data_IF_570395168456
#
_entry.id   IF_570395168456
#
_cell.length_a   1.000
_cell.length_b   1.000
_cell.length_c   1.000
_cell.angle_alpha   90.00
_cell.angle_beta   90.00
_cell.angle_gamma   90.00
#
_symmetry.space_group_name_H-M   'P 1'
#
loop_
_entity.id
_entity.type
_entity.pdbx_description
1 polymer ?
#
# COMPACT_ATOMS: atom_id res chain seq x y z
N UNK A 1 -29.07 -18.03 -5.31
CA UNK A 1 -27.11 -17.98 -5.12
C UNK A 1 -26.87 -16.54 -4.29
N UNK A 2 -26.17 -16.97 -3.63
CA UNK A 2 -25.89 -15.64 -3.07
C UNK A 2 -24.60 -15.13 -3.59
N UNK A 3 -24.82 -13.85 -4.28
CA UNK A 3 -23.71 -13.20 -4.84
C UNK A 3 -22.67 -12.78 -4.22
N UNK A 4 -21.59 -13.28 -4.74
CA UNK A 4 -20.41 -13.22 -3.95
C UNK A 4 -19.32 -12.41 -4.18
N UNK A 5 -19.15 -11.03 -4.13
CA UNK A 5 -18.09 -9.95 -5.16
C UNK A 5 -16.80 -10.89 -5.11
N UNK A 6 -15.87 -10.98 -6.59
CA UNK A 6 -15.05 -11.64 -7.06
C UNK A 6 -13.48 -11.70 -6.03
N UNK A 7 -13.78 -10.82 -5.62
CA UNK A 7 -12.64 -10.05 -4.40
C UNK A 7 -12.93 -10.13 -2.79
N UNK A 8 -13.98 -10.42 -2.40
CA UNK A 8 -14.97 -10.11 -1.11
C UNK A 8 -13.92 -11.34 0.09
N UNK A 9 -12.62 -11.74 -0.53
CA UNK A 9 -11.24 -12.46 0.65
C UNK A 9 -10.20 -11.89 0.34
N UNK A 10 -10.07 -11.13 -0.62
CA UNK A 10 -8.48 -10.42 -0.89
C UNK A 10 -8.48 -9.31 0.11
N UNK A 11 -7.40 -9.13 0.55
CA UNK A 11 -6.90 -7.81 1.50
C UNK A 11 -6.09 -7.40 0.68
N UNK A 12 -5.66 -6.08 -0.22
CA UNK A 12 -4.69 -5.73 -0.61
C UNK A 12 -4.34 -4.52 0.43
N UNK A 13 -2.69 -4.98 0.49
CA UNK A 13 -2.16 -3.16 0.75
C UNK A 13 -2.09 -2.32 -0.54
N UNK A 14 -2.06 -1.16 -0.40
CA UNK A 14 -1.46 0.22 -1.18
C UNK A 14 -0.97 0.78 -0.61
N UNK A 15 0.69 0.60 -1.49
CA UNK A 15 1.80 1.47 -1.17
C UNK A 15 1.95 2.77 -1.87
N UNK A 16 1.83 4.20 -1.26
CA UNK A 16 1.87 5.34 -2.15
C UNK A 16 2.62 6.42 -1.68
N UNK A 17 3.29 6.67 -2.15
CA UNK A 17 4.18 8.25 -1.36
C UNK A 17 4.71 9.09 -2.84
N UNK A 18 4.73 9.85 -3.08
CA UNK A 18 5.04 11.64 -3.68
C UNK A 18 6.70 10.80 -4.74
N UNK A 19 6.21 11.09 -5.59
CA UNK A 19 7.39 10.62 -7.11
C UNK A 19 7.87 12.05 -6.82
N UNK A 20 9.39 12.11 -6.97
CA UNK A 20 10.70 13.24 -7.64
C UNK A 20 10.64 13.55 -9.32
N UNK A 21 9.62 12.34 -9.72
CA UNK A 21 10.07 12.45 -10.93
C UNK A 21 8.51 12.62 -12.10
N UNK A 22 7.45 12.85 -11.59
CA UNK A 22 6.57 13.15 -11.78
C UNK A 22 6.33 14.23 -12.89
N UNK A 23 7.26 15.10 -12.57
CA UNK A 23 7.63 16.46 -14.05
C UNK A 23 8.65 15.85 -15.27
N UNK A 24 8.99 14.92 -15.04
CA UNK A 24 10.31 14.62 -16.15
C UNK A 24 9.04 13.39 -17.25
N UNK A 25 8.29 12.87 -16.43
CA UNK A 25 6.93 11.91 -16.70
C UNK A 25 6.15 12.47 -17.36
N UNK A 26 5.71 13.93 -17.41
CA UNK A 26 4.93 14.56 -17.65
C UNK A 26 3.95 14.81 -16.73
N UNK A 27 4.07 14.63 -15.82
CA UNK A 27 2.82 14.01 -14.89
C UNK A 27 2.49 14.95 -13.50
N UNK A 28 2.10 15.08 -12.76
CA UNK A 28 1.87 15.86 -11.61
C UNK A 28 1.36 14.70 -10.28
N UNK A 29 1.48 15.45 -9.47
CA UNK A 29 0.86 14.75 -8.24
C UNK A 29 -0.70 14.98 -7.81
N UNK A 30 -1.66 15.45 -8.57
CA UNK A 30 -3.05 14.71 -9.14
C UNK A 30 -3.45 13.08 -9.53
N UNK A 31 -1.56 13.18 -10.85
CA UNK A 31 -2.14 11.96 -11.34
C UNK A 31 -2.28 10.74 -10.49
N UNK A 32 -1.24 11.06 -9.35
CA UNK A 32 -0.95 10.22 -8.95
C UNK A 32 -1.91 10.10 -7.31
N UNK A 33 -2.92 11.10 -7.13
CA UNK A 33 -3.38 10.91 -6.35
C UNK A 33 -4.88 10.46 -7.23
N UNK A 34 -5.01 10.55 -8.56
CA UNK A 34 -6.29 10.19 -9.47
C UNK A 34 -6.07 8.83 -9.41
N UNK A 35 -4.77 7.89 -9.33
CA UNK A 35 -4.31 6.53 -9.74
C UNK A 35 -4.72 5.85 -8.32
N UNK A 36 -4.58 6.66 -7.18
CA UNK A 36 -4.85 5.87 -5.83
C UNK A 36 -6.27 5.61 -5.43
N UNK A 37 -7.07 6.58 -5.99
CA UNK A 37 -8.27 7.12 -5.78
C UNK A 37 -8.81 6.03 -6.78
N UNK A 38 -9.18 5.70 -7.81
CA UNK A 38 -9.47 4.87 -8.94
C UNK A 38 -8.81 3.53 -8.65
N UNK A 39 -7.89 3.08 -8.26
CA UNK A 39 -7.60 1.45 -7.75
C UNK A 39 -8.13 1.34 -6.63
N UNK A 40 -8.24 1.82 -5.57
CA UNK A 40 -8.96 1.89 -3.90
C UNK A 40 -10.72 1.74 -4.60
N UNK A 41 -11.09 2.40 -5.35
CA UNK A 41 -12.58 2.65 -5.53
C UNK A 41 -12.47 0.96 -6.80
N UNK A 42 -12.05 0.69 -7.49
CA UNK A 42 -12.41 -0.72 -7.72
C UNK A 42 -11.86 -1.51 -7.26
N UNK A 43 -11.19 -1.69 -6.60
CA UNK A 43 -11.03 -3.13 -5.30
C UNK A 43 -11.54 -3.20 -4.86
N UNK A 44 -12.24 -2.03 -3.90
CA UNK A 44 -13.63 -1.63 -3.03
C UNK A 44 -14.85 -2.27 -3.94
N UNK A 45 -15.07 -1.73 -4.88
CA UNK A 45 -16.40 -1.81 -5.73
C UNK A 45 -16.48 -3.14 -6.26
N UNK A 46 -15.26 -4.83 -5.91
CA UNK A 46 -15.29 -5.84 -6.30
C UNK A 46 -15.15 -6.67 -4.99
N UNK A 47 -15.33 -5.97 -4.01
CA UNK A 47 -15.60 -6.62 -2.25
C UNK A 47 -13.87 -6.65 -1.45
N UNK A 48 -13.01 -5.87 -2.12
CA UNK A 48 -11.53 -6.27 -1.40
C UNK A 48 -11.60 -5.17 -0.04
N UNK A 49 -10.14 -5.95 0.56
CA UNK A 49 -10.34 -5.04 1.97
C UNK A 49 -9.25 -4.12 1.50
N UNK A 50 -8.95 -3.29 2.04
CA UNK A 50 -7.66 -2.39 1.68
C UNK A 50 -7.00 -2.22 3.41
N UNK A 51 -5.27 -1.99 2.76
CA UNK A 51 -4.72 -1.85 4.16
C UNK A 51 -3.97 -0.93 3.82
N UNK A 52 -3.48 -0.05 4.63
CA UNK A 52 -2.48 1.60 4.48
C UNK A 52 -1.86 1.58 5.51
N UNK A 53 -0.45 1.67 5.39
CA UNK A 53 0.44 2.28 6.73
C UNK A 53 0.99 4.14 6.32
N UNK A 54 -0.10 4.71 6.48
CA UNK A 54 -0.30 6.18 6.36
C UNK A 54 -0.10 7.05 7.70
N UNK A 55 0.59 7.74 7.33
CA UNK A 55 0.45 9.36 8.31
C UNK A 55 -0.85 9.68 8.11
N UNK A 56 -1.43 10.64 9.32
CA UNK A 56 -2.66 10.98 9.66
C UNK A 56 -2.54 12.92 9.26
N UNK A 57 -1.54 13.52 8.29
CA UNK A 57 -1.29 14.28 8.06
C UNK A 57 -2.17 14.85 6.98
N UNK A 58 -2.64 16.46 7.24
CA UNK A 58 -3.67 16.94 6.36
C UNK A 58 -2.86 16.52 4.86
N UNK A 59 -4.11 16.48 4.02
CA UNK A 59 -4.15 16.26 2.44
C UNK A 59 -3.26 15.30 2.31
N UNK A 60 -2.71 14.85 3.31
CA UNK A 60 -1.95 13.00 2.44
C UNK A 60 -3.09 12.37 1.98
N UNK A 61 -2.57 11.52 1.59
CA UNK A 61 -3.06 9.89 0.96
C UNK A 61 -4.02 8.93 2.18
N UNK A 62 -3.54 9.25 3.64
CA UNK A 62 -4.81 8.32 4.21
C UNK A 62 -6.15 9.03 4.08
N UNK A 63 -5.56 10.61 4.37
CA UNK A 63 -7.15 11.51 4.07
C UNK A 63 -7.96 11.41 3.32
N UNK A 64 -7.36 11.41 1.55
CA UNK A 64 -7.33 10.68 0.31
C UNK A 64 -8.72 9.20 -0.13
N UNK A 65 -7.44 8.34 0.74
CA UNK A 65 -8.43 7.22 1.24
C UNK A 65 -10.16 7.14 1.76
N UNK A 66 -9.37 8.04 3.42
CA UNK A 66 -10.75 8.32 4.35
C UNK A 66 -12.19 8.68 3.47
N UNK A 67 -11.98 9.84 2.53
CA UNK A 67 -12.97 10.11 2.26
C UNK A 67 -13.26 9.79 1.19
N UNK A 68 -12.28 9.05 0.14
CA UNK A 68 -13.00 8.05 -0.79
C UNK A 68 -13.82 7.22 -0.36
N UNK A 69 -13.78 6.44 0.59
CA UNK A 69 -14.71 5.62 1.65
C UNK A 69 -15.72 5.87 2.12
N UNK A 70 -15.95 7.28 2.59
CA UNK A 70 -16.90 7.64 3.38
C UNK A 70 -18.14 8.14 2.50
N UNK A 71 -17.60 8.31 0.81
CA UNK A 71 -17.97 9.24 -0.28
C UNK A 71 -18.89 7.28 -0.63
N UNK A 72 -18.01 6.10 -0.97
CA UNK A 72 -18.70 4.91 -1.54
C UNK A 72 -19.90 4.37 -0.67
N UNK A 73 -19.58 4.00 0.74
CA UNK A 73 -20.65 4.01 1.76
C UNK A 73 -21.78 4.37 1.85
N UNK A 74 -22.00 5.71 0.99
CA UNK A 74 -23.53 6.76 1.21
C UNK A 74 -23.85 5.98 0.06
N UNK A 75 -23.75 5.30 -1.16
CA UNK A 75 -23.93 4.95 -2.06
C UNK A 75 -24.48 3.43 -2.22
N UNK A 76 -24.08 2.63 -0.92
CA UNK A 76 -23.96 1.17 -1.15
C UNK A 76 -25.20 0.74 -0.17
N UNK A 77 -25.93 -0.09 -0.54
CA UNK A 77 -27.28 -0.67 -0.34
C UNK A 77 -27.05 -0.90 1.75
N UNK A 78 -27.76 -0.44 2.46
CA UNK A 78 -27.84 -0.70 3.28
C UNK A 78 -27.74 -2.96 3.90
N UNK A 79 -26.84 -3.49 4.57
CA UNK A 79 -25.98 -4.72 4.19
C UNK A 79 -24.57 -4.94 4.31
N UNK A 80 -23.86 -4.16 4.13
CA UNK A 80 -22.20 -4.32 4.10
C UNK A 80 -21.47 -3.39 5.26
N UNK A 81 -22.03 -4.81 6.46
CA UNK A 81 -21.32 -3.77 7.68
C UNK A 81 -19.56 -3.96 7.85
N UNK A 82 -19.25 -4.43 6.36
CA UNK A 82 -17.71 -4.46 6.70
C UNK A 82 -17.06 -3.36 6.56
N UNK A 83 -15.81 -3.13 7.30
CA UNK A 83 -15.08 -2.04 7.84
C UNK A 83 -13.86 -2.17 6.23
N UNK A 84 -13.90 -1.72 5.29
CA UNK A 84 -13.30 -1.71 3.92
C UNK A 84 -12.02 -1.33 4.04
N UNK A 85 -11.12 -0.33 4.97
CA UNK A 85 -9.99 -0.09 4.71
C UNK A 85 -9.49 -0.11 6.51
N UNK A 86 -7.99 -0.80 6.58
CA UNK A 86 -7.65 -0.76 7.70
C UNK A 86 -6.50 -0.08 8.08
N UNK A 87 -6.49 0.92 8.44
CA UNK A 87 -4.92 1.92 8.51
C UNK A 87 -3.78 1.72 9.61
N UNK A 88 -2.98 0.88 9.17
CA UNK A 88 -1.43 0.78 10.97
C UNK A 88 -1.36 2.41 10.99
N UNK A 89 -0.45 2.43 11.85
CA UNK A 89 -0.02 3.57 12.49
C UNK A 89 0.75 3.17 13.35
N UNK A 90 2.18 3.35 12.75
CA UNK A 90 3.44 3.20 13.50
C UNK A 90 3.76 3.85 14.77
N UNK A 91 4.26 3.48 15.63
CA UNK A 91 3.99 3.65 16.93
C UNK A 91 5.12 5.18 16.90
N UNK A 92 5.92 5.18 15.93
CA UNK A 92 6.65 6.73 15.89
C UNK A 92 5.77 7.87 15.06
N UNK A 93 4.90 7.59 14.93
CA UNK A 93 3.90 8.65 13.71
C UNK A 93 2.42 9.21 14.90
N UNK A 94 1.84 7.63 15.99
CA UNK A 94 0.76 8.03 16.53
C UNK A 94 1.57 8.47 18.43
N UNK A 95 2.46 8.51 18.33
CA UNK A 95 3.32 8.60 19.58
C UNK A 95 3.79 9.86 19.56
N UNK A 96 3.81 10.70 18.69
CA UNK A 96 3.73 12.08 18.10
C UNK A 96 2.68 12.67 18.82
N UNK A 97 1.14 12.41 18.29
CA UNK A 97 0.16 12.91 18.67
C UNK A 97 -0.63 12.88 19.35
N UNK A 98 -1.72 13.77 20.04
CA UNK A 98 -2.56 14.06 20.95
C UNK A 98 -3.29 12.47 21.09
N UNK A 99 -3.64 12.06 21.91
CA UNK A 99 -4.61 11.48 22.68
C UNK A 99 -6.21 11.31 22.04
N UNK A 100 -6.16 12.63 22.58
CA UNK A 100 -7.37 13.44 22.43
C UNK A 100 -8.08 13.25 20.88
N UNK A 101 -7.17 13.56 19.88
CA UNK A 101 -6.83 13.71 18.23
C UNK A 101 -6.95 12.55 17.83
N UNK A 102 -6.38 11.57 18.14
CA UNK A 102 -6.73 10.32 17.29
C UNK A 102 -8.05 9.85 17.94
N UNK A 103 -8.23 9.69 19.14
CA UNK A 103 -10.19 9.39 19.29
C UNK A 103 -10.52 10.47 18.66
N UNK A 104 -10.70 11.27 18.51
CA UNK A 104 -11.62 12.03 17.42
C UNK A 104 -11.32 11.55 15.74
N UNK A 105 -10.31 11.39 15.63
CA UNK A 105 -10.05 11.15 14.11
C UNK A 105 -10.74 9.22 13.85
N UNK A 106 -10.10 8.34 15.01
CA UNK A 106 -11.34 7.09 14.91
C UNK A 106 -12.67 6.98 14.88
N UNK A 107 -12.88 8.18 15.84
CA UNK A 107 -14.92 8.23 15.89
C UNK A 107 -15.04 8.93 14.32
N UNK A 108 -15.00 9.60 14.02
CA UNK A 108 -14.90 10.26 12.44
C UNK A 108 -14.70 9.77 11.04
N UNK A 109 -14.30 8.18 11.98
CA UNK A 109 -14.26 6.76 10.72
C UNK A 109 -14.86 6.06 11.12
N UNK A 110 -15.80 5.96 11.75
CA UNK A 110 -16.43 4.38 12.88
C UNK A 110 -16.95 4.10 11.34
N UNK A 111 -17.01 3.13 10.75
CA UNK A 111 -18.12 2.33 10.12
C UNK A 111 -16.74 1.83 8.38
N UNK A 112 -16.00 3.36 8.11
CA UNK A 112 -15.14 3.24 6.89
C UNK A 112 -14.42 2.94 6.87
N UNK A 113 -13.60 2.93 8.28
CA UNK A 113 -11.87 2.77 8.05
C UNK A 113 -11.65 2.56 9.53
N UNK A 114 -10.84 1.42 10.00
CA UNK A 114 -10.19 1.47 11.14
C UNK A 114 -8.74 1.74 11.22
N UNK A 115 -8.45 2.51 12.52
CA UNK A 115 -7.33 2.69 12.83
C UNK A 115 -6.62 2.20 13.93
N UNK A 116 -4.94 1.26 13.50
CA UNK A 116 -4.70 0.31 14.03
C UNK A 116 -3.22 0.64 14.95
N UNK A 117 -2.77 0.62 15.53
CA UNK A 117 -2.18 1.26 16.82
C UNK A 117 -1.10 0.17 17.13
N UNK A 118 0.01 0.40 16.27
CA UNK A 118 1.33 -0.70 17.21
C UNK A 118 2.32 -0.20 17.80
N UNK A 119 3.13 -1.02 18.55
CA UNK A 119 4.03 -0.31 19.15
C UNK A 119 5.43 -1.12 18.40
N UNK A 120 6.21 0.00 19.17
CA UNK A 120 7.74 -0.04 19.07
C UNK A 120 7.73 -1.32 18.05
N UNK A 121 8.08 -2.53 18.79
CA UNK A 121 8.24 -4.39 18.38
C UNK A 121 6.79 -4.63 17.04
N UNK A 122 5.78 -3.43 17.09
CA UNK A 122 4.83 -4.13 15.84
C UNK A 122 3.83 -5.12 16.25
N UNK A 123 4.26 -4.59 18.19
CA UNK A 123 2.10 -5.40 18.80
C UNK A 123 1.21 -4.66 18.76
N UNK A 124 0.23 -5.36 18.48
CA UNK A 124 -1.51 -3.82 18.63
C UNK A 124 -1.35 -3.75 19.73
N UNK A 125 -1.60 -2.79 19.77
CA UNK A 125 -1.77 -1.79 21.22
C UNK A 125 -3.54 -1.73 20.96
N UNK A 126 -4.27 -1.38 21.99
CA UNK A 126 -5.98 -1.33 22.36
C UNK A 126 -5.58 0.19 22.10
N UNK A 127 -7.34 0.95 21.97
CA UNK A 127 -7.19 2.36 22.02
C UNK A 127 -6.72 2.50 23.21
N UNK A 128 -7.07 1.67 24.60
CA UNK A 128 -6.95 1.95 26.26
C UNK A 128 -5.53 2.03 26.27
N UNK A 129 -4.72 1.33 25.53
CA UNK A 129 -3.41 1.18 26.07
C UNK A 129 -2.63 2.12 25.12
N UNK A 130 -3.02 2.65 24.13
CA UNK A 130 -2.60 3.50 23.57
C UNK A 130 -3.29 5.08 23.90
N UNK A 131 -4.48 5.69 25.03
CA UNK A 131 -4.33 6.58 25.91
C UNK A 131 -3.73 6.70 27.11
N UNK A 132 -2.93 5.74 27.51
CA UNK A 132 -2.01 5.99 28.29
C UNK A 132 -0.78 6.29 28.22
N UNK A 133 -0.58 6.14 26.83
CA UNK A 133 0.88 6.63 26.26
C UNK A 133 1.43 8.05 26.63
N UNK A 134 2.45 8.89 27.15
CA UNK A 134 3.11 10.01 26.64
C UNK A 134 2.83 10.47 25.58
N UNK A 135 3.14 11.56 24.94
CA UNK A 135 3.55 12.33 24.06
C UNK A 135 5.51 12.06 23.74
N UNK A 136 5.58 11.68 22.51
CA UNK A 136 7.22 11.57 22.80
C UNK A 136 7.47 12.36 21.64
N UNK A 137 8.68 12.34 21.28
CA UNK A 137 9.46 12.82 19.91
C UNK A 137 10.49 11.10 19.29
N UNK A 138 10.10 10.68 18.63
CA UNK A 138 10.94 9.90 18.32
C UNK A 138 11.90 10.14 17.86
N UNK A 139 13.16 9.38 18.41
CA UNK A 139 14.83 9.46 17.30
C UNK A 139 14.43 8.74 16.02
N UNK A 140 15.53 8.59 15.17
CA UNK A 140 15.75 8.21 14.47
C UNK A 140 15.52 6.71 14.30
N UNK A 141 16.29 6.39 15.15
CA UNK A 141 16.21 4.53 15.20
C UNK A 141 14.60 4.13 15.78
N UNK A 142 14.09 4.63 16.55
CA UNK A 142 12.31 4.35 16.68
C UNK A 142 11.92 4.62 15.40
N UNK A 143 11.86 5.50 14.60
CA UNK A 143 11.54 5.45 13.58
C UNK A 143 11.79 4.50 12.85
N UNK A 144 13.17 4.35 12.36
CA UNK A 144 13.55 3.10 11.65
C UNK A 144 12.50 1.51 11.93
N UNK A 145 12.60 1.77 13.76
CA UNK A 145 12.27 0.24 13.74
C UNK A 145 11.03 0.28 14.19
N UNK A 146 10.16 1.09 14.38
CA UNK A 146 8.53 1.53 14.23
C UNK A 146 7.74 1.48 12.95
N UNK A 147 9.03 1.51 11.81
CA UNK A 147 8.20 1.45 10.46
C UNK A 147 8.47 0.01 9.98
N UNK A 148 9.80 -0.12 9.86
CA UNK A 148 9.71 -1.70 9.62
C UNK A 148 8.93 -2.72 10.30
N UNK A 149 8.71 -2.44 11.63
CA UNK A 149 7.66 -3.36 11.90
C UNK A 149 6.36 -3.05 11.88
N UNK A 150 5.99 -1.97 11.74
CA UNK A 150 4.29 -1.82 10.92
C UNK A 150 4.32 -2.58 9.69
N UNK A 151 5.79 -2.25 8.66
CA UNK A 151 5.83 -2.94 7.08
C UNK A 151 5.54 -4.54 7.55
N UNK A 152 6.22 -4.92 8.52
CA UNK A 152 5.83 -6.58 8.76
C UNK A 152 4.68 -7.19 9.07
N UNK A 153 4.20 -6.54 10.00
CA UNK A 153 2.58 -6.68 10.08
C UNK A 153 1.59 -6.18 9.07
N UNK A 154 1.78 -5.29 8.19
CA UNK A 154 1.04 -4.93 7.21
C UNK A 154 1.10 -6.31 6.34
N UNK A 155 2.39 -6.65 5.63
CA UNK A 155 2.83 -8.20 5.03
C UNK A 155 2.19 -9.02 5.22
N UNK A 156 2.12 -9.44 6.85
CA UNK A 156 1.66 -10.67 7.31
C UNK A 156 0.20 -10.28 7.54
N UNK A 157 -0.77 -9.35 7.59
CA UNK A 157 -2.38 -9.25 6.97
C UNK A 157 -2.85 -8.80 5.94
N UNK A 158 -2.03 -9.31 4.65
CA UNK A 158 -2.20 -8.85 3.39
C UNK A 158 -1.88 -10.03 2.65
N UNK A 159 -3.36 -10.13 1.34
CA UNK A 159 -2.67 -11.07 0.09
C UNK A 159 -1.90 -10.61 -0.87
N UNK A 160 -2.24 -9.34 -1.43
CA UNK A 160 -1.29 -8.93 -2.44
C UNK A 160 -1.26 -7.27 -1.99
N UNK A 161 0.05 -6.67 -2.39
CA UNK A 161 0.72 -5.52 -2.61
C UNK A 161 0.14 -4.85 -4.06
N UNK A 162 -0.18 -3.22 -4.16
CA UNK A 162 -0.06 -3.04 -5.17
C UNK A 162 0.86 -1.04 -5.09
N UNK A 163 1.83 -0.97 -5.38
CA UNK A 163 2.77 -0.29 -5.58
C UNK A 163 2.78 0.95 -6.53
N UNK A 164 3.12 1.87 -6.37
CA UNK A 164 3.22 3.27 -7.20
C UNK A 164 3.67 4.55 -6.65
N UNK A 165 4.57 5.15 -7.28
CA UNK A 165 5.78 6.23 -7.00
C UNK A 165 6.58 5.68 -5.57
N UNK A 166 6.72 6.82 -4.83
CA UNK A 166 7.79 6.07 -3.74
C UNK A 166 8.88 7.33 -4.09
N UNK A 167 8.97 8.20 -2.87
CA UNK A 167 10.39 9.33 -2.32
C UNK A 167 11.83 8.05 -2.65
N UNK A 168 12.48 8.88 -2.77
CA UNK A 168 14.01 8.10 -3.37
C UNK A 168 15.10 8.97 -2.47
N UNK A 169 14.52 10.09 -1.50
CA UNK A 169 15.64 10.65 -0.79
C UNK A 169 14.10 11.54 0.37
N UNK A 170 14.77 12.08 1.39
CA UNK A 170 14.23 12.64 2.33
C UNK A 170 13.11 12.11 3.08
N UNK A 171 13.57 10.44 2.91
CA UNK A 171 12.41 9.43 3.65
C UNK A 171 12.67 9.23 5.06
N UNK A 172 11.83 8.38 5.73
CA UNK A 172 12.47 7.90 7.34
C UNK A 172 12.56 6.33 7.02
N UNK A 173 13.86 5.84 8.14
CA UNK A 173 13.70 4.35 7.67
C UNK A 173 14.87 4.06 7.40
N UNK A 174 15.22 2.47 7.20
CA UNK A 174 16.18 2.35 6.47
C UNK A 174 16.41 2.48 5.31
N UNK A 175 15.46 2.64 4.45
CA UNK A 175 15.65 2.86 2.93
C UNK A 175 13.80 3.38 2.64
N UNK A 176 13.94 3.72 1.09
CA UNK A 176 12.57 4.29 0.77
C UNK A 176 11.47 3.13 1.04
N UNK A 177 10.48 3.69 1.91
CA UNK A 177 9.13 2.52 2.41
C UNK A 177 8.96 2.41 1.55
N UNK A 178 8.17 2.79 0.21
CA UNK A 178 7.59 2.03 -0.90
C UNK A 178 8.68 0.52 -1.30
N UNK A 179 10.11 1.04 -1.18
CA UNK A 179 11.05 0.12 -1.47
C UNK A 179 11.24 -1.16 -0.35
N UNK A 180 11.15 -0.77 0.53
CA UNK A 180 11.08 -1.41 1.52
C UNK A 180 10.00 -3.06 1.89
N UNK A 181 8.91 -2.29 1.55
CA UNK A 181 7.59 -2.94 1.57
C UNK A 181 7.62 -3.84 0.65
N UNK A 182 8.29 -3.52 -0.70
CA UNK A 182 8.52 -4.45 -1.93
C UNK A 182 9.27 -5.61 -1.61
N UNK A 183 10.02 -5.26 -1.23
CA UNK A 183 11.45 -6.29 -0.71
C UNK A 183 11.24 -7.37 0.40
N UNK A 184 10.32 -6.61 0.97
CA UNK A 184 9.82 -7.30 2.11
C UNK A 184 8.19 -8.64 1.81
N UNK A 185 7.58 -8.06 0.44
CA UNK A 185 6.41 -8.51 -0.55
C UNK A 185 7.36 -10.13 -0.84
N UNK A 186 8.30 -9.60 -2.01
CA UNK A 186 8.84 -10.29 -2.53
C UNK A 186 9.91 -11.30 -1.95
N UNK A 187 10.48 -10.71 -0.71
CA UNK A 187 10.94 -11.84 -0.14
C UNK A 187 10.09 -13.57 0.36
N UNK A 188 8.94 -13.13 0.76
CA UNK A 188 8.16 -13.67 1.04
C UNK A 188 7.17 -14.65 -0.31
N UNK A 189 7.21 -14.36 -1.65
CA UNK A 189 6.63 -14.71 -2.63
C UNK A 189 4.82 -13.74 -2.57
N UNK A 190 5.13 -13.06 -1.81
CA UNK A 190 3.25 -11.93 -1.73
C UNK A 190 3.17 -11.60 -2.90
N UNK A 191 1.79 -11.65 -3.87
CA UNK A 191 1.52 -11.17 -5.05
C UNK A 191 2.17 -9.56 -4.95
N UNK A 192 2.95 -8.93 -6.09
CA UNK A 192 3.02 -7.61 -5.96
C UNK A 192 2.65 -6.87 -6.96
N UNK A 193 2.31 -5.85 -7.28
CA UNK A 193 1.95 -5.00 -8.58
C UNK A 193 2.76 -4.14 -8.64
N UNK A 194 3.81 -3.49 -9.97
CA UNK A 194 4.78 -2.52 -9.74
C UNK A 194 3.93 -1.31 -10.88
N UNK A 195 3.31 -0.66 -10.51
CA UNK A 195 2.94 0.69 -11.15
C UNK A 195 4.42 1.70 -11.21
N UNK A 196 5.25 1.28 -12.04
CA UNK A 196 6.59 2.35 -11.90
C UNK A 196 5.97 3.31 -13.00
N UNK A 197 5.15 3.39 -14.08
CA UNK A 197 4.60 4.38 -15.14
C UNK A 197 4.18 6.30 -13.65
N UNK A 198 4.37 5.92 -12.47
CA UNK A 198 4.44 6.97 -12.29
C UNK A 198 5.64 7.37 -11.29
N UNK A 199 6.88 6.52 -11.60
CA UNK A 199 7.84 7.11 -11.24
C UNK A 199 8.28 6.49 -9.68
N UNK A 200 9.89 7.23 -9.27
CA UNK A 200 9.92 7.08 -7.82
C UNK A 200 10.34 5.63 -7.18
N UNK A 201 10.93 5.27 -6.41
CA UNK A 201 11.29 3.99 -6.33
C UNK A 201 11.08 2.74 -6.55
N UNK A 202 9.64 2.85 -6.80
CA UNK A 202 9.28 1.86 -7.85
C UNK A 202 9.65 1.85 -9.27
N UNK A 203 9.35 2.69 -9.66
CA UNK A 203 9.93 2.87 -11.24
C UNK A 203 11.73 2.10 -11.19
N UNK A 204 12.43 2.62 -10.15
CA UNK A 204 13.60 2.27 -10.17
C UNK A 204 13.72 0.71 -9.45
N UNK A 205 12.97 -0.12 -8.76
CA UNK A 205 12.71 -1.39 -8.87
C UNK A 205 12.33 -1.72 -9.77
N UNK A 206 10.99 -1.31 -11.09
CA UNK A 206 11.04 -2.07 -11.88
C UNK A 206 12.25 -1.92 -12.96
N UNK A 207 13.05 -0.95 -13.29
CA UNK A 207 14.36 -0.96 -14.17
C UNK A 207 15.50 -2.23 -13.80
N UNK A 208 15.18 -2.58 -11.99
CA UNK A 208 16.15 -3.09 -11.84
C UNK A 208 15.83 -4.63 -12.26
N UNK A 209 14.26 -4.91 -11.97
CA UNK A 209 13.39 -6.75 -12.74
C UNK A 209 13.76 -6.33 -14.17
N UNK A 210 14.21 -5.22 -14.98
CA UNK A 210 14.15 -5.24 -16.16
C UNK A 210 12.87 -5.06 -17.01
N UNK A 211 12.17 -4.53 -16.21
CA UNK A 211 10.65 -4.40 -16.84
C UNK A 211 10.28 -3.02 -17.31
N UNK A 212 11.35 -2.39 -16.61
CA UNK A 212 11.40 -0.46 -17.79
C UNK A 212 12.58 -0.43 -18.09
N UNK A 213 12.91 0.01 -18.99
CA UNK A 213 14.20 0.72 -20.05
C UNK A 213 14.93 1.37 -18.39
N UNK A 214 16.17 1.43 -18.01
CA UNK A 214 16.72 2.34 -17.13
C UNK A 214 16.79 4.21 -17.66
N UNK A 215 16.10 5.03 -17.01
CA UNK A 215 16.27 6.47 -17.37
C UNK A 215 17.77 6.93 -17.71
N UNK A 216 17.78 7.84 -18.58
CA UNK A 216 19.10 8.36 -18.75
C UNK A 216 20.32 9.35 -17.99
N UNK A 217 19.02 9.37 -17.04
CA UNK A 217 19.97 10.46 -16.00
C UNK A 217 19.78 9.23 -14.95
N UNK A 218 20.58 8.51 -14.06
CA UNK A 218 20.64 8.04 -13.09
C UNK A 218 20.54 8.47 -11.98
N UNK A 219 19.42 8.00 -11.65
CA UNK A 219 18.78 8.64 -9.92
C UNK A 219 19.77 8.60 -9.09
N UNK A 220 19.58 8.77 -8.13
CA UNK A 220 20.81 8.66 -6.96
C UNK A 220 20.78 7.18 -6.32
N UNK A 221 21.41 6.43 -5.96
CA UNK A 221 21.58 5.10 -5.35
C UNK A 221 20.75 5.41 -4.14
N UNK A 222 19.64 4.74 -4.04
CA UNK A 222 19.33 5.01 -2.28
C UNK A 222 19.49 3.41 -2.01
N UNK A 223 19.85 3.13 -0.67
CA UNK A 223 20.38 2.30 -0.07
C UNK A 223 19.24 0.98 -0.03
N UNK A 224 19.92 0.18 -0.57
CA UNK A 224 18.70 -1.49 -0.57
C UNK A 224 18.81 -1.88 -2.11
N UNK A 225 18.66 -0.68 -3.24
CA UNK A 225 18.43 -0.83 -4.37
C UNK A 225 18.61 -2.26 -5.07
N UNK A 226 20.29 -2.40 -4.87
CA UNK A 226 20.95 -3.76 -5.35
C UNK A 226 19.93 -4.95 -4.87
N UNK A 227 19.46 -5.04 -3.87
CA UNK A 227 18.91 -6.58 -2.82
C UNK A 227 17.77 -6.94 -4.33
N UNK A 228 17.42 -6.18 -4.83
CA UNK A 228 16.29 -6.35 -6.09
C UNK A 228 16.97 -6.78 -7.31
N UNK A 229 18.56 -7.28 -7.18
CA UNK A 229 18.82 -7.65 -8.10
C UNK A 229 18.90 -9.42 -7.67
N UNK A 230 18.30 -9.51 -6.89
CA UNK A 230 17.99 -10.99 -6.64
C UNK A 230 16.70 -11.53 -7.24
N UNK A 231 15.90 -10.88 -7.90
CA UNK A 231 14.92 -11.37 -8.07
C UNK A 231 14.35 -11.13 -9.43
N UNK A 232 13.78 -11.52 -10.20
CA UNK A 232 13.12 -11.83 -11.56
C UNK A 232 11.69 -11.38 -11.63
N UNK A 233 11.05 -11.19 -12.87
CA UNK A 233 9.65 -10.97 -13.06
C UNK A 233 8.50 -12.35 -12.67
N UNK A 234 9.62 -13.67 -12.82
CA UNK A 234 8.38 -14.25 -12.25
C UNK A 234 8.15 -14.89 -10.48
N UNK A 235 9.04 -13.77 -10.00
CA UNK A 235 8.97 -13.51 -8.53
C UNK A 235 7.83 -12.92 -8.21
N UNK A 236 7.20 -11.66 -9.03
CA UNK A 236 5.75 -11.09 -8.79
C UNK A 236 4.51 -11.61 -8.18
N UNK A 237 4.32 -12.73 -8.74
CA UNK A 237 3.11 -13.95 -8.09
C UNK A 237 2.14 -13.35 -8.19
N UNK A 238 1.73 -12.22 -9.68
CA UNK A 238 0.66 -11.84 -9.12
C UNK A 238 -0.16 -11.97 -10.60
N UNK A 239 -0.40 -12.58 -11.00
CA UNK A 239 -1.51 -13.67 -12.07
C UNK A 239 -0.90 -13.06 -13.61
N UNK A 240 0.08 -12.10 -13.64
CA UNK A 240 0.46 -11.38 -14.73
C UNK A 240 1.41 -12.11 -15.63
N UNK A 241 1.02 -12.31 -16.81
CA UNK A 241 2.17 -12.20 -17.66
C UNK A 241 3.68 -11.77 -18.01
N UNK A 242 4.57 -12.16 -18.12
CA UNK A 242 5.55 -11.05 -18.58
C UNK A 242 5.48 -9.36 -19.44
N UNK A 243 4.91 -9.74 -20.47
CA UNK A 243 4.16 -9.08 -21.35
C UNK A 243 3.67 -7.74 -20.38
N UNK A 244 2.43 -8.37 -19.64
CA UNK A 244 1.60 -7.61 -18.74
C UNK A 244 1.87 -6.74 -17.92
N UNK A 245 2.96 -7.91 -17.03
CA UNK A 245 3.79 -7.30 -15.97
C UNK A 245 4.84 -5.78 -16.27
N UNK A 246 5.25 -6.10 -17.96
CA UNK A 246 6.10 -4.80 -18.18
C UNK A 246 4.55 -3.61 -18.82
N UNK A 247 4.20 -3.55 -19.21
CA UNK A 247 2.34 -3.25 -19.67
C UNK A 247 2.56 -2.25 -18.43
N UNK A 248 2.13 -3.11 -17.30
CA UNK A 248 1.77 -2.02 -15.77
C UNK A 248 2.87 -1.40 -15.52
N UNK A 249 4.30 -1.76 -15.13
CA UNK A 249 5.60 -1.05 -14.86
C UNK A 249 5.73 0.12 -15.79
N UNK A 250 5.06 0.17 -17.16
CA UNK A 250 5.88 1.22 -18.10
C UNK A 250 4.61 2.59 -18.15
N UNK A 251 3.13 1.94 -17.77
CA UNK A 251 1.92 2.89 -18.10
C UNK A 251 1.44 3.97 -17.04
N UNK A 252 1.28 5.30 -17.26
CA UNK A 252 0.62 5.84 -16.43
C UNK A 252 -0.41 6.54 -16.47
N UNK A 253 -1.36 5.56 -17.53
CA UNK A 253 -2.71 5.20 -17.57
C UNK A 253 -3.10 4.70 -16.68
N UNK A 254 -4.27 5.21 -15.58
CA UNK A 254 -4.93 4.83 -14.73
C UNK A 254 -5.90 3.31 -15.28
N UNK A 255 -6.75 3.76 -16.28
CA UNK A 255 -7.27 2.64 -16.64
C UNK A 255 -6.85 1.51 -16.94
N UNK A 256 -5.45 1.31 -17.17
CA UNK A 256 -4.79 0.24 -17.94
C UNK A 256 -4.41 -0.11 -16.80
N UNK A 257 -3.88 0.26 -15.89
CA UNK A 257 -3.34 -0.09 -14.19
C UNK A 257 -4.44 -0.69 -13.60
N UNK A 258 -5.64 -0.45 -13.56
CA UNK A 258 -6.60 -1.10 -12.92
C UNK A 258 -6.90 -1.87 -13.99
N UNK A 259 -7.04 -2.25 -14.85
CA UNK A 259 -7.33 -3.26 -15.81
C UNK A 259 -6.75 -4.63 -15.47
N UNK A 260 -4.69 -3.99 -15.72
CA UNK A 260 -4.04 -5.18 -15.08
C UNK A 260 -4.18 -6.08 -13.84
N UNK A 261 -4.08 -4.99 -12.69
CA UNK A 261 -4.32 -5.15 -11.53
C UNK A 261 -5.44 -6.41 -11.26
N UNK A 262 -6.66 -5.55 -11.46
CA UNK A 262 -7.75 -6.36 -11.36
C UNK A 262 -7.45 -7.84 -11.85
N UNK A 263 -7.10 -7.94 -13.20
CA UNK A 263 -6.76 -9.27 -13.84
C UNK A 263 -5.93 -10.07 -12.91
N UNK A 264 -4.87 -9.63 -12.60
CA UNK A 264 -3.95 -10.37 -11.82
C UNK A 264 -4.48 -11.53 -10.33
N UNK A 265 -5.13 -9.99 -10.01
CA UNK A 265 -5.99 -10.69 -8.75
C UNK A 265 -7.16 -11.90 -9.07
N UNK A 266 -7.58 -11.29 -9.95
CA UNK A 266 -8.81 -12.29 -10.16
C UNK A 266 -8.19 -13.31 -10.63
N UNK A 267 -7.00 -13.50 -11.22
CA UNK A 267 -6.66 -14.88 -12.22
C UNK A 267 -5.67 -15.88 -10.95
N UNK A 268 -5.66 -14.75 -9.99
CA UNK A 268 -4.86 -15.57 -8.45
C UNK A 268 -5.84 -16.25 -7.58
N UNK A 269 -7.41 -15.62 -7.30
CA UNK A 269 -8.06 -15.95 -6.54
C UNK A 269 -8.82 -17.42 -7.82
N UNK A 270 -8.92 -17.13 -8.81
CA UNK A 270 -9.27 -18.37 -9.33
C UNK A 270 -8.41 -19.38 -9.24
N UNK A 271 -7.71 -19.79 -9.29
CA UNK A 271 -6.69 -20.64 -9.10
C UNK A 271 -6.76 -21.93 -7.69
N UNK A 272 -6.81 -22.93 -7.96
CA UNK A 272 -7.37 -24.10 -7.17
C UNK A 272 -6.52 -24.16 -5.74
N UNK A 273 -5.32 -23.66 -5.66
CA UNK A 273 -4.27 -24.09 -4.71
C UNK A 273 -4.84 -23.38 -3.42
N UNK A 274 -6.12 -22.12 -3.94
CA UNK A 274 -6.78 -21.92 -2.36
C UNK A 274 -7.41 -22.48 -1.37
N UNK A 275 -7.51 -23.93 -1.66
CA UNK A 275 -8.81 -24.70 -0.75
C UNK A 275 -8.13 -25.94 -0.43
N UNK A 276 -7.19 -26.19 -0.40
CA UNK A 276 -6.24 -27.14 0.94
C UNK A 276 -5.58 -26.57 1.96
N UNK A 277 -6.26 -26.07 2.81
CA UNK A 277 -6.23 -26.32 4.43
C UNK A 277 -7.21 -25.92 5.63
N UNK A 278 -8.22 -27.15 5.44
CA UNK A 278 -8.89 -27.31 7.09
C UNK A 278 -9.41 -28.58 6.95
N UNK A 279 -9.07 -29.33 7.42
CA UNK A 279 -9.99 -30.27 8.46
C UNK A 279 -9.42 -30.70 9.98
#
# INVERSE_FOLDING_TARGET
MSYREALSQCTVAISISESPDMPALGLSNEHLRDAMTEIARHLLALGARLVYGGDLRAHGFSDLLFELIARHRRDANDGDDRTGVTNYLAWPVHISMAAPNLKKISADLVGSAELIYLALNGDLLTPAERQTLALGQPTEEEWAIGLTSMRDVMRNSTDARVVLGGRVDQYKGLMPGIAEEALMSLQVGQPIFLLGGFGGCTRDIAETLGLAPPWAASRLAWPGRHEFEAFQVSNLNNGLTAQENTTLARTPHVDQAIALVLRGLLRISESPESHVITN
#
